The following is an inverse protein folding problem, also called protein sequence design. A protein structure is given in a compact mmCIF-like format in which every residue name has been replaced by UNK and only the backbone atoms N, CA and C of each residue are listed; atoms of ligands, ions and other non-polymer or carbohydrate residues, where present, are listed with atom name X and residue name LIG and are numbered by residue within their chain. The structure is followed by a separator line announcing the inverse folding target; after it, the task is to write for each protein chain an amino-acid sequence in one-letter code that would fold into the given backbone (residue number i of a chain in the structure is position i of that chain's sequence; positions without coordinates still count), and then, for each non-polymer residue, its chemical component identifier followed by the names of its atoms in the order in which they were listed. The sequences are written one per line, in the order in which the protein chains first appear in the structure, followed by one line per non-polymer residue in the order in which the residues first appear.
data_IF_015998505585
#
_entry.id   IF_015998505585
#
_cell.length_a   1.000
_cell.length_b   1.000
_cell.length_c   1.000
_cell.angle_alpha   90.00
_cell.angle_beta   90.00
_cell.angle_gamma   90.00
#
_symmetry.space_group_name_H-M   'P 1'
#
loop_
_entity.id
_entity.type
_entity.pdbx_description
1 polymer ?
#
# COMPACT_ATOMS: atom_id res chain seq x y z
N UNK A 1 -22.14 35.65 -26.34
CA UNK A 1 -21.44 34.81 -26.75
C UNK A 1 -20.33 34.67 -25.35
N UNK A 2 -20.53 33.89 -24.28
CA UNK A 2 -19.85 33.88 -23.01
C UNK A 2 -19.18 32.87 -23.24
N UNK A 3 -17.85 33.25 -24.31
CA UNK A 3 -16.94 32.17 -23.58
C UNK A 3 -16.59 32.11 -22.15
N UNK A 4 -17.01 30.86 -21.73
CA UNK A 4 -16.42 30.22 -20.59
C UNK A 4 -15.25 29.46 -20.60
N UNK A 5 -13.97 30.11 -20.15
CA UNK A 5 -13.10 29.75 -19.85
C UNK A 5 -13.36 28.48 -18.87
N UNK A 6 -13.66 27.41 -19.58
CA UNK A 6 -12.65 26.43 -18.47
C UNK A 6 -11.49 26.68 -18.16
N UNK A 7 -11.69 26.86 -17.00
CA UNK A 7 -10.55 27.28 -16.35
C UNK A 7 -9.63 25.54 -16.33
N UNK A 8 -8.59 25.07 -16.59
CA UNK A 8 -7.76 24.15 -16.82
C UNK A 8 -7.80 23.94 -15.25
N UNK A 9 -8.06 23.97 -14.40
CA UNK A 9 -7.57 23.88 -12.83
C UNK A 9 -6.44 22.21 -13.23
N UNK A 10 -5.06 22.64 -12.64
CA UNK A 10 -4.53 21.39 -12.53
C UNK A 10 -5.03 20.36 -11.22
N UNK A 11 -4.97 19.43 -11.51
CA UNK A 11 -4.52 18.41 -10.31
C UNK A 11 -3.52 18.99 -9.38
N UNK A 12 -4.24 18.97 -7.92
CA UNK A 12 -3.01 18.90 -7.19
C UNK A 12 -3.04 17.30 -6.30
N UNK A 13 -1.54 16.87 -6.56
CA UNK A 13 -1.03 15.38 -5.75
C UNK A 13 0.08 15.50 -4.91
N UNK A 14 -0.49 15.11 -3.82
CA UNK A 14 0.78 14.72 -2.88
C UNK A 14 1.40 13.44 -2.81
N UNK A 15 2.51 13.43 -2.92
CA UNK A 15 3.21 12.54 -2.63
C UNK A 15 3.85 11.91 -0.94
N UNK A 16 3.52 11.06 -0.30
CA UNK A 16 4.20 10.76 0.92
C UNK A 16 4.76 10.09 0.98
N UNK A 17 6.28 10.19 1.49
CA UNK A 17 7.51 9.48 1.75
C UNK A 17 7.33 9.43 3.10
N UNK A 18 8.33 8.32 3.23
CA UNK A 18 8.83 7.80 4.44
C UNK A 18 10.24 7.23 4.26
N UNK A 19 10.76 7.84 5.03
CA UNK A 19 12.58 7.72 5.12
C UNK A 19 12.95 6.93 6.17
N UNK A 20 13.47 5.97 6.47
CA UNK A 20 14.58 5.60 7.43
C UNK A 20 16.10 5.02 6.82
N UNK A 21 17.37 5.49 6.97
CA UNK A 21 18.24 5.24 7.00
C UNK A 21 18.16 5.04 5.00
N UNK A 22 17.51 6.01 4.76
CA UNK A 22 17.79 5.93 3.07
C UNK A 22 18.98 6.71 2.44
N UNK A 23 20.12 6.99 2.95
CA UNK A 23 21.14 7.91 2.23
C UNK A 23 21.56 7.77 1.02
N UNK A 24 21.55 6.55 0.84
CA UNK A 24 22.22 5.45 -0.39
C UNK A 24 20.97 5.72 -1.75
N UNK A 25 20.09 5.99 -1.38
CA UNK A 25 18.87 5.60 -2.96
C UNK A 25 17.89 7.14 -2.67
N UNK A 26 17.72 7.68 -1.50
CA UNK A 26 16.68 8.82 -1.80
C UNK A 26 17.21 9.84 -2.45
N UNK A 27 17.89 9.96 -3.21
CA UNK A 27 17.98 11.40 -3.70
C UNK A 27 17.67 10.87 -5.40
N UNK A 28 17.74 9.48 -5.55
CA UNK A 28 17.48 8.98 -6.98
C UNK A 28 15.93 8.77 -6.91
N UNK A 29 15.28 8.57 -5.70
CA UNK A 29 13.94 8.59 -5.89
C UNK A 29 13.24 9.62 -5.85
N UNK A 30 13.79 10.65 -4.94
CA UNK A 30 13.51 12.49 -4.71
C UNK A 30 13.33 13.22 -6.38
N UNK A 31 14.40 12.76 -7.20
CA UNK A 31 14.57 13.04 -8.20
C UNK A 31 13.47 12.63 -9.56
N UNK A 32 13.59 11.16 -9.30
CA UNK A 32 12.52 10.35 -10.03
C UNK A 32 11.28 10.92 -9.85
N UNK A 33 10.68 11.58 -8.76
CA UNK A 33 9.05 11.86 -8.38
C UNK A 33 9.10 13.64 -8.89
N UNK A 34 10.37 14.38 -8.74
CA UNK A 34 10.49 15.60 -9.59
C UNK A 34 10.15 15.56 -11.09
N UNK A 35 10.79 14.60 -11.52
CA UNK A 35 10.49 14.74 -12.99
C UNK A 35 9.31 13.97 -13.68
N UNK A 36 8.32 13.73 -12.78
CA UNK A 36 6.82 12.99 -13.08
C UNK A 36 6.36 14.84 -13.91
N UNK A 37 5.83 13.45 -15.12
CA UNK A 37 5.50 14.77 -16.13
C UNK A 37 3.96 14.60 -15.93
N UNK A 38 3.18 15.72 -16.25
CA UNK A 38 1.43 15.64 -16.35
C UNK A 38 1.09 16.85 -16.36
N UNK A 39 -0.30 17.01 -16.31
CA UNK A 39 -1.03 18.40 -15.83
C UNK A 39 -1.52 18.43 -14.12
N UNK A 40 -0.98 18.66 -13.25
CA UNK A 40 -0.82 18.84 -12.04
C UNK A 40 0.34 19.46 -11.49
N UNK A 41 -0.25 19.85 -10.47
CA UNK A 41 0.40 20.21 -9.29
C UNK A 41 1.12 19.05 -8.45
N UNK A 42 2.49 18.96 -7.92
CA UNK A 42 2.99 18.11 -7.38
C UNK A 42 3.48 18.83 -5.95
N UNK A 43 3.47 18.19 -5.38
CA UNK A 43 3.97 18.45 -3.33
C UNK A 43 4.55 17.18 -3.10
N UNK A 44 5.50 16.85 -2.55
CA UNK A 44 6.18 16.01 -1.89
C UNK A 44 6.53 16.10 -0.25
N UNK A 45 5.89 15.78 0.38
CA UNK A 45 6.33 15.31 1.87
C UNK A 45 6.94 14.10 2.69
N UNK A 46 7.89 14.15 3.25
CA UNK A 46 8.48 13.52 3.68
C UNK A 46 8.69 13.40 5.20
N UNK A 47 8.32 12.05 5.83
CA UNK A 47 8.62 11.51 7.31
C UNK A 47 9.91 10.79 7.35
N UNK A 48 10.86 11.52 8.22
CA UNK A 48 11.51 10.79 8.63
C UNK A 48 11.51 10.38 9.90
N UNK A 49 11.49 8.49 10.11
CA UNK A 49 11.17 7.97 11.08
C UNK A 49 12.42 7.26 11.70
N UNK A 50 13.02 8.54 11.97
CA UNK A 50 14.34 8.02 13.14
C UNK A 50 15.53 7.90 12.52
N UNK A 51 15.59 8.33 10.81
CA UNK A 51 17.28 8.50 10.57
C UNK A 51 18.39 8.42 11.12
N UNK A 52 20.03 7.86 11.46
CA UNK A 52 21.07 8.31 12.06
C UNK A 52 22.05 8.40 10.84
N UNK A 53 21.97 8.21 9.14
CA UNK A 53 22.93 8.66 8.79
C UNK A 53 22.22 9.71 7.73
N UNK A 54 22.64 10.09 6.56
CA UNK A 54 22.98 11.50 6.00
C UNK A 54 21.53 11.80 5.56
N UNK A 55 20.63 10.77 5.76
CA UNK A 55 19.19 10.84 5.02
C UNK A 55 18.72 12.56 5.23
N UNK A 56 18.97 12.89 6.65
CA UNK A 56 18.05 14.15 7.22
C UNK A 56 18.58 15.57 6.27
N UNK A 57 20.24 14.90 6.41
CA UNK A 57 21.10 16.28 5.47
C UNK A 57 20.68 16.33 4.12
N UNK A 58 20.56 15.08 3.76
CA UNK A 58 19.68 15.44 1.95
C UNK A 58 18.46 15.71 1.46
N UNK A 59 17.75 15.66 2.81
CA UNK A 59 16.21 16.24 2.97
C UNK A 59 16.49 17.70 3.26
N UNK A 60 17.29 18.19 3.62
CA UNK A 60 17.70 19.32 3.96
C UNK A 60 18.12 20.33 3.04
N UNK A 61 18.40 19.56 1.97
CA UNK A 61 19.36 20.29 0.74
C UNK A 61 17.65 20.43 -0.33
N UNK A 62 17.13 19.47 -0.61
CA UNK A 62 15.76 19.42 -0.97
C UNK A 62 15.11 20.48 -0.70
N UNK A 63 14.89 20.53 0.57
CA UNK A 63 13.73 21.80 1.26
C UNK A 63 14.11 23.35 0.99
N UNK A 64 15.28 23.37 1.26
CA UNK A 64 15.95 24.78 0.66
C UNK A 64 15.75 25.30 -0.63
N UNK A 65 16.13 24.12 -1.71
CA UNK A 65 15.25 24.77 -2.82
C UNK A 65 13.45 24.10 -3.08
N UNK A 66 13.00 24.25 -2.10
CA UNK A 66 11.80 24.58 -2.15
C UNK A 66 11.07 23.52 -2.88
N UNK A 67 11.63 22.17 -3.38
CA UNK A 67 11.50 21.15 -3.59
C UNK A 67 10.69 20.03 -2.95
N UNK A 68 10.67 19.95 -1.88
CA UNK A 68 9.67 19.30 -1.05
C UNK A 68 10.05 19.92 0.34
N UNK A 69 8.64 19.48 1.37
CA UNK A 69 8.29 19.45 2.85
C UNK A 69 8.92 18.03 3.79
N UNK A 70 9.90 18.27 4.69
CA UNK A 70 9.93 16.81 5.62
C UNK A 70 9.71 17.29 6.92
N UNK A 71 9.57 16.32 7.92
CA UNK A 71 9.32 16.33 9.25
C UNK A 71 9.99 15.29 10.07
N UNK A 72 10.20 15.12 10.97
CA UNK A 72 10.60 13.88 12.05
C UNK A 72 9.63 13.94 12.98
N UNK A 73 9.37 13.36 14.28
CA UNK A 73 8.62 13.39 15.42
C UNK A 73 9.91 13.11 16.58
N UNK A 74 11.19 12.45 16.06
CA UNK A 74 12.22 11.90 16.70
C UNK A 74 12.16 10.54 17.07
N UNK A 75 10.84 9.70 16.65
CA UNK A 75 10.18 8.47 16.64
C UNK A 75 10.60 7.39 15.64
N UNK A 76 11.07 6.19 16.03
CA UNK A 76 10.96 5.03 15.16
C UNK A 76 9.93 4.23 15.45
N UNK A 77 8.53 4.23 14.43
CA UNK A 77 7.12 3.66 14.71
C UNK A 77 7.18 2.74 13.40
N UNK A 78 8.30 2.14 12.33
CA UNK A 78 7.83 1.55 11.43
C UNK A 78 7.15 2.06 10.29
N UNK A 79 7.28 1.33 9.14
CA UNK A 79 7.09 1.86 8.06
C UNK A 79 5.08 2.11 8.29
N UNK A 80 4.75 0.95 8.64
CA UNK A 80 3.29 1.42 8.40
C UNK A 80 2.63 2.35 9.12
N UNK A 81 3.04 2.37 10.27
CA UNK A 81 2.90 3.55 11.05
C UNK A 81 3.22 4.95 10.62
N UNK A 82 4.61 5.15 9.91
CA UNK A 82 5.03 6.27 9.37
C UNK A 82 4.33 6.57 8.14
N UNK A 83 3.52 5.78 7.27
CA UNK A 83 2.91 6.00 6.71
C UNK A 83 1.66 6.58 6.94
N UNK A 84 1.23 5.88 7.81
CA UNK A 84 -0.49 6.51 8.27
C UNK A 84 0.01 8.13 8.90
N UNK A 85 1.03 8.41 9.89
CA UNK A 85 1.19 9.47 9.97
C UNK A 85 0.90 10.70 9.08
N UNK A 86 2.08 10.19 7.59
CA UNK A 86 2.18 11.04 6.99
C UNK A 86 0.12 11.39 5.82
N UNK A 87 -0.06 10.57 5.93
CA UNK A 87 -1.77 10.61 5.62
C UNK A 87 -2.54 11.23 6.30
N UNK A 88 -2.61 11.00 7.42
CA UNK A 88 -3.31 12.15 8.54
C UNK A 88 -3.19 13.28 8.58
N UNK A 89 -1.95 13.75 8.67
CA UNK A 89 -1.00 14.96 8.35
C UNK A 89 -1.17 15.69 6.82
N UNK A 90 -1.69 14.83 5.97
CA UNK A 90 -1.14 15.43 4.72
C UNK A 90 -2.43 16.31 4.12
N UNK A 91 -2.08 17.38 3.94
CA UNK A 91 -2.77 18.59 3.05
C UNK A 91 -3.88 17.97 2.37
N UNK A 92 -4.75 19.10 2.00
CA UNK A 92 -5.96 18.39 1.15
C UNK A 92 -5.63 18.54 -0.30
N UNK A 93 -5.48 17.89 -1.03
CA UNK A 93 -4.99 17.08 -2.91
C UNK A 93 -6.11 16.44 -3.23
N UNK A 94 -5.87 16.64 -4.61
CA UNK A 94 -7.22 15.41 -5.16
C UNK A 94 -6.83 13.85 -5.72
N UNK A 95 -5.26 13.88 -5.32
CA UNK A 95 -4.77 12.82 -5.33
C UNK A 95 -3.66 12.39 -4.38
N UNK A 96 -2.91 11.41 -3.82
CA UNK A 96 -2.37 10.85 -2.99
C UNK A 96 -1.38 9.40 -3.73
N UNK A 97 0.04 9.03 -3.27
CA UNK A 97 0.81 8.80 -3.73
C UNK A 97 1.62 8.19 -2.55
N UNK A 98 1.85 6.80 -2.21
CA UNK A 98 2.72 6.61 -1.43
C UNK A 98 4.06 6.36 -2.31
N UNK A 99 5.42 6.62 -1.78
CA UNK A 99 6.62 6.27 -1.66
C UNK A 99 7.52 6.13 -1.09
N UNK A 100 7.99 4.38 -1.19
CA UNK A 100 9.18 4.03 -0.71
C UNK A 100 10.51 4.88 -1.13
N UNK A 101 11.54 4.84 -0.18
CA UNK A 101 12.95 5.64 -0.40
C UNK A 101 13.68 5.15 -1.62
N UNK A 102 13.46 3.93 -1.23
CA UNK A 102 14.64 3.17 -2.50
C UNK A 102 14.27 3.25 -4.06
N UNK A 103 12.95 3.21 -4.53
CA UNK A 103 13.00 2.95 -5.60
C UNK A 103 13.26 3.78 -6.79
N UNK A 104 12.73 4.26 -7.85
CA UNK A 104 12.84 4.77 -9.15
C UNK A 104 11.40 5.07 -9.69
N UNK A 105 10.96 6.05 -9.90
CA UNK A 105 9.31 6.13 -10.49
C UNK A 105 10.28 6.50 -12.27
N UNK A 106 9.32 5.67 -13.44
CA UNK A 106 9.09 6.41 -14.75
C UNK A 106 8.26 7.71 -14.61
N UNK A 107 8.57 8.19 -15.23
CA UNK A 107 7.74 10.03 -15.74
C UNK A 107 6.48 10.20 -15.88
N UNK A 108 5.62 8.92 -16.27
CA UNK A 108 4.74 8.81 -16.80
C UNK A 108 3.48 8.07 -14.86
N UNK A 109 3.83 7.88 -14.15
CA UNK A 109 3.55 7.07 -12.73
C UNK A 109 2.33 7.79 -12.34
N UNK A 110 2.00 9.08 -12.35
CA UNK A 110 1.37 10.07 -11.73
C UNK A 110 0.12 10.42 -12.77
N UNK A 111 0.59 10.41 -14.09
CA UNK A 111 -0.52 10.96 -15.00
C UNK A 111 -1.09 9.75 -14.94
N UNK A 112 -0.47 8.13 -15.59
CA UNK A 112 -1.17 6.83 -15.92
C UNK A 112 -2.30 6.80 -14.87
N UNK A 113 -2.32 6.71 -13.58
CA UNK A 113 -2.92 6.14 -12.40
C UNK A 113 -4.13 7.64 -12.36
N UNK A 114 -3.34 9.24 -12.50
CA UNK A 114 -4.79 9.91 -12.73
C UNK A 114 -5.50 9.54 -13.37
N UNK A 115 -5.64 9.27 -14.80
CA UNK A 115 -6.37 9.06 -15.93
C UNK A 115 -7.28 7.60 -15.62
N UNK A 116 -6.88 6.44 -14.70
CA UNK A 116 -7.50 5.82 -14.08
C UNK A 116 -8.69 6.12 -13.16
N UNK A 117 -7.78 6.79 -12.38
CA UNK A 117 -8.60 7.20 -10.90
C UNK A 117 -10.31 8.60 -11.48
N UNK A 118 -9.66 9.41 -12.49
CA UNK A 118 -10.85 10.34 -12.83
C UNK A 118 -11.82 9.52 -13.40
N UNK A 119 -11.95 8.36 -13.70
CA UNK A 119 -13.16 7.25 -14.09
C UNK A 119 -13.76 7.08 -12.85
N UNK A 120 -13.31 7.37 -11.88
CA UNK A 120 -13.33 6.52 -10.11
C UNK A 120 -14.56 8.05 -9.36
N UNK A 121 -16.19 7.72 -9.55
CA UNK A 121 -16.50 8.42 -8.52
C UNK A 121 -16.74 8.73 -6.98
N UNK A 122 -16.33 7.59 -6.37
CA UNK A 122 -16.21 6.93 -5.16
C UNK A 122 -14.85 7.12 -4.34
N UNK A 123 -14.80 6.20 -3.68
CA UNK A 123 -13.55 5.78 -3.04
C UNK A 123 -13.03 5.01 -4.18
N UNK A 124 -11.51 5.39 -4.52
CA UNK A 124 -10.77 4.73 -5.31
C UNK A 124 -9.16 4.62 -5.25
N UNK A 125 -8.64 3.48 -4.96
CA UNK A 125 -7.10 3.40 -5.30
C UNK A 125 -6.86 3.04 -7.11
N UNK A 126 -5.70 3.07 -7.60
CA UNK A 126 -5.01 2.41 -8.47
C UNK A 126 -3.85 1.76 -8.12
N UNK A 127 -3.44 0.75 -8.57
CA UNK A 127 -2.05 0.52 -8.29
C UNK A 127 -1.31 0.11 -9.43
N UNK A 128 -0.05 0.74 -9.73
CA UNK A 128 0.47 -0.22 -11.26
C UNK A 128 1.37 -1.36 -10.68
N UNK A 129 2.00 -1.72 -11.92
CA UNK A 129 3.13 -3.02 -12.03
C UNK A 129 4.08 -1.88 -11.87
N UNK A 130 5.53 -3.05 -11.32
CA UNK A 130 6.50 -2.90 -11.39
C UNK A 130 7.43 -3.19 -12.09
N UNK A 131 9.23 -3.51 -13.02
CA UNK A 131 10.33 -3.67 -13.44
C UNK A 131 10.68 -3.66 -11.82
N UNK A 132 11.08 -4.97 -11.67
CA UNK A 132 12.14 -5.42 -10.46
C UNK A 132 13.72 -4.80 -10.95
N UNK A 133 14.37 -4.69 -10.25
CA UNK A 133 15.58 -4.36 -10.77
C UNK A 133 16.62 -4.47 -9.38
N UNK A 134 18.31 -4.51 -9.48
CA UNK A 134 18.72 -5.07 -8.32
C UNK A 134 19.22 -3.62 -7.70
N UNK A 135 19.91 -3.86 -7.13
CA UNK A 135 20.55 -2.52 -6.03
C UNK A 135 21.23 -1.36 -7.08
N UNK A 136 21.62 -1.78 -7.84
CA UNK A 136 22.46 -0.71 -8.92
C UNK A 136 21.23 -0.69 -10.26
N UNK A 137 20.16 -0.75 -10.24
CA UNK A 137 19.37 -0.45 -10.93
C UNK A 137 19.56 -1.43 -12.18
N UNK A 138 20.02 -2.30 -12.47
CA UNK A 138 19.85 -3.52 -13.53
C UNK A 138 18.77 -4.38 -13.47
N UNK A 139 18.39 -4.40 -14.71
CA UNK A 139 16.47 -5.24 -14.75
C UNK A 139 17.10 -7.00 -14.61
N UNK A 140 16.27 -7.12 -13.54
CA UNK A 140 15.81 -8.71 -13.14
C UNK A 140 15.62 -9.60 -14.07
N UNK A 141 14.88 -8.83 -15.22
CA UNK A 141 13.81 -9.49 -16.47
C UNK A 141 12.78 -9.77 -16.05
N UNK A 142 12.29 -9.54 -15.03
CA UNK A 142 10.38 -9.67 -14.13
C UNK A 142 9.89 -8.36 -13.65
N UNK A 143 8.37 -8.73 -13.78
CA UNK A 143 7.48 -7.80 -13.09
C UNK A 143 7.44 -8.21 -11.64
N UNK A 144 6.88 -7.03 -10.61
CA UNK A 144 6.18 -7.65 -9.78
C UNK A 144 4.92 -8.46 -9.45
N UNK A 145 4.03 -7.99 -10.26
CA UNK A 145 2.45 -8.82 -10.60
C UNK A 145 2.90 -9.43 -12.23
N UNK A 146 2.39 -10.77 -11.79
CA UNK A 146 2.41 -11.39 -13.51
C UNK A 146 1.09 -11.90 -13.49
N UNK A 147 -0.25 -11.57 -13.36
CA UNK A 147 -1.11 -11.14 -13.33
C UNK A 147 -2.47 -11.14 -12.91
N UNK A 148 -3.55 -10.66 -13.50
CA UNK A 148 -4.69 -9.79 -13.20
C UNK A 148 -5.50 -10.30 -11.97
N UNK A 149 -5.62 -9.52 -11.19
CA UNK A 149 -6.52 -10.18 -10.25
C UNK A 149 -7.21 -9.09 -9.48
N UNK A 150 -8.98 -9.41 -9.93
CA UNK A 150 -9.95 -8.49 -9.40
C UNK A 150 -9.63 -8.27 -7.56
N UNK A 151 -9.60 -7.16 -7.52
CA UNK A 151 -9.54 -6.91 -5.43
C UNK A 151 -11.29 -6.99 -5.56
N UNK A 152 -11.09 -8.31 -4.32
CA UNK A 152 -12.43 -8.53 -3.75
C UNK A 152 -12.42 -7.79 -1.83
N UNK A 153 -13.68 -7.89 -1.10
CA UNK A 153 -13.25 -7.46 -0.15
C UNK A 153 -12.29 -8.42 0.95
N UNK A 154 -13.07 -9.71 0.37
CA UNK A 154 -12.53 -10.90 1.13
C UNK A 154 -10.33 -10.47 1.40
N UNK A 155 -10.39 -10.35 0.04
CA UNK A 155 -9.00 -10.32 -0.75
C UNK A 155 -8.52 -9.56 -0.12
N UNK A 156 -8.85 -8.18 -0.22
CA UNK A 156 -8.12 -7.07 0.40
C UNK A 156 -7.44 -7.01 1.71
N UNK A 157 -8.96 -7.81 2.76
CA UNK A 157 -8.29 -8.18 4.07
C UNK A 157 -7.66 -9.37 4.46
N UNK A 158 -7.65 -10.67 3.93
CA UNK A 158 -6.81 -11.49 3.77
C UNK A 158 -5.59 -11.89 2.97
N UNK A 159 -4.73 -11.62 1.78
CA UNK A 159 -3.90 -11.60 0.98
C UNK A 159 -3.67 -10.34 0.16
N UNK A 160 -4.31 -9.33 0.49
CA UNK A 160 -3.47 -8.12 -0.75
C UNK A 160 -2.43 -7.74 -1.06
N UNK A 161 -2.40 -7.54 -2.37
CA UNK A 161 -1.10 -7.51 -3.12
C UNK A 161 -1.06 -6.15 -3.66
N UNK A 162 -1.40 -5.67 -2.96
CA UNK A 162 -1.40 -3.88 -3.71
C UNK A 162 -0.01 -3.59 -2.94
N UNK A 163 1.06 -2.93 -3.56
CA UNK A 163 1.96 -2.21 -2.52
C UNK A 163 2.13 -0.92 -2.62
N UNK A 164 2.26 -0.77 -1.40
CA UNK A 164 2.13 0.81 -0.97
C UNK A 164 2.67 1.94 -2.32
N UNK A 165 3.58 1.46 -2.64
CA UNK A 165 4.67 2.48 -3.25
C UNK A 165 4.25 2.67 -4.96
N UNK A 166 3.30 1.45 -4.92
CA UNK A 166 2.59 1.48 -6.59
C UNK A 166 1.15 2.03 -6.66
N UNK A 167 0.89 2.67 -5.78
CA UNK A 167 -0.83 3.55 -5.16
C UNK A 167 -0.48 4.56 -5.09
N UNK A 168 -1.72 5.09 -6.19
CA UNK A 168 -2.37 6.34 -5.84
C UNK A 168 -4.16 6.33 -5.47
N UNK A 169 -4.14 7.12 -4.96
CA UNK A 169 -5.91 7.06 -4.67
C UNK A 169 -6.23 8.74 -4.55
N UNK A 170 -7.61 8.86 -4.12
CA UNK A 170 -8.33 9.84 -4.57
C UNK A 170 -8.78 10.65 -3.25
N UNK A 171 -8.70 11.80 -2.60
CA UNK A 171 -9.62 12.46 -1.73
C UNK A 171 -10.57 12.08 -1.04
N UNK A 172 -11.52 11.69 -1.81
CA UNK A 172 -12.76 11.27 -1.57
C UNK A 172 -12.22 9.25 -0.29
N UNK A 173 -11.57 8.92 -0.80
CA UNK A 173 -10.56 7.52 0.42
C UNK A 173 -9.88 8.34 1.50
N UNK A 174 -9.25 8.75 0.71
CA UNK A 174 -8.48 10.12 2.06
C UNK A 174 -9.26 10.79 3.35
N UNK A 175 -10.22 11.13 2.82
CA UNK A 175 -11.62 11.46 4.01
C UNK A 175 -12.02 10.76 4.66
N UNK A 176 -12.55 9.57 3.52
CA UNK A 176 -12.82 8.33 4.88
C UNK A 176 -11.80 7.84 5.46
N UNK A 177 -11.04 7.59 5.23
CA UNK A 177 -9.47 7.00 6.02
C UNK A 177 -9.53 8.34 7.47
N UNK A 178 -9.52 9.73 7.20
CA UNK A 178 -9.37 10.67 8.08
C UNK A 178 -10.71 10.73 8.98
N UNK A 179 -12.40 10.01 8.57
CA UNK A 179 -12.90 10.25 9.48
C UNK A 179 -13.22 9.42 10.72
N UNK A 180 -11.84 8.96 10.79
CA UNK A 180 -12.12 8.07 12.18
C UNK A 180 -10.62 8.28 12.56
N UNK A 181 -9.94 7.98 13.87
CA UNK A 181 -8.92 8.07 14.54
C UNK A 181 -7.65 7.29 14.12
N UNK A 182 -6.89 7.49 13.70
CA UNK A 182 -5.28 6.98 13.22
C UNK A 182 -5.69 5.47 14.10
N UNK A 183 -5.50 4.25 12.84
CA UNK A 183 -5.95 3.28 13.48
C UNK A 183 -4.19 2.63 14.47
N UNK A 184 -4.58 1.94 15.27
CA UNK A 184 -3.46 1.81 16.22
C UNK A 184 -2.85 -0.02 15.40
N UNK A 185 -3.57 -0.63 15.21
CA UNK A 185 -3.14 -2.27 14.75
C UNK A 185 -3.63 -2.68 13.69
N UNK A 186 -2.58 -2.09 12.62
CA UNK A 186 -2.82 -2.36 11.02
C UNK A 186 -1.66 -3.51 11.07
N UNK A 187 -1.53 -4.38 9.75
CA UNK A 187 -0.87 -5.12 8.88
C UNK A 187 0.60 -4.57 8.60
N UNK A 188 -0.02 -3.49 7.44
CA UNK A 188 0.69 -2.36 6.84
C UNK A 188 -0.09 -1.64 6.18
N UNK A 189 0.05 -0.13 5.64
CA UNK A 189 -0.40 0.46 5.25
C UNK A 189 -1.21 0.75 4.39
N UNK A 190 -1.05 -0.13 3.05
CA UNK A 190 -1.58 0.08 2.13
C UNK A 190 -2.30 -1.44 2.16
N UNK A 191 -2.34 -2.31 2.96
CA UNK A 191 -3.40 -3.33 3.23
C UNK A 191 -4.43 -2.94 3.79
N UNK A 192 -4.29 -1.68 4.57
CA UNK A 192 -5.15 -1.01 5.46
C UNK A 192 -6.34 -0.44 4.84
N UNK A 193 -5.81 0.27 3.58
CA UNK A 193 -6.33 1.35 2.72
C UNK A 193 -7.32 0.82 1.89
N UNK A 194 -6.59 -0.43 1.40
CA UNK A 194 -6.83 -1.49 0.21
C UNK A 194 -8.58 -1.87 1.21
N UNK A 195 -8.20 -2.63 2.46
CA UNK A 195 -9.19 -3.01 3.29
C UNK A 195 -10.37 -2.43 3.23
N UNK A 196 -10.15 -0.96 4.00
CA UNK A 196 -11.12 0.55 3.90
C UNK A 196 -12.10 0.84 2.86
N UNK A 197 -11.14 0.91 1.78
CA UNK A 197 -11.83 1.41 0.15
C UNK A 197 -12.39 0.17 -0.13
N UNK A 198 -12.15 -0.89 -0.39
CA UNK A 198 -13.24 -2.11 -0.51
C UNK A 198 -14.75 -2.74 0.43
N UNK A 199 -14.07 -2.35 1.43
CA UNK A 199 -15.13 -2.67 2.84
C UNK A 199 -16.05 -1.40 2.31
N UNK A 200 -15.84 -0.46 2.50
CA UNK A 200 -16.52 0.73 2.43
C UNK A 200 -17.15 1.05 0.64
N UNK A 201 -17.39 -0.32 -0.56
CA UNK A 201 -17.95 0.22 -1.49
C UNK A 201 -17.20 0.87 -2.63
N UNK A 202 -15.76 1.20 -2.31
CA UNK A 202 -15.16 1.86 -3.24
C UNK A 202 -14.69 0.55 -4.62
N UNK A 203 -13.49 1.11 -5.13
CA UNK A 203 -13.31 0.64 -6.09
C UNK A 203 -11.51 0.86 -6.24
N UNK A 204 -10.45 -0.59 -6.59
CA UNK A 204 -9.07 -0.33 -6.62
C UNK A 204 -8.82 -1.22 -7.92
N UNK A 205 -8.34 -0.17 -8.78
CA UNK A 205 -8.25 -0.57 -10.30
C UNK A 205 -6.43 -1.10 -10.27
N UNK A 206 -6.17 -2.56 -10.75
CA UNK A 206 -5.12 -2.62 -11.79
C UNK A 206 -4.75 -2.26 -12.51
N UNK A 207 -3.52 -1.95 -12.95
CA UNK A 207 -2.93 -1.14 -14.20
C UNK A 207 -1.35 -2.21 -14.01
N UNK A 208 -1.39 -2.88 -15.46
CA UNK A 208 -0.62 -3.67 -15.46
C UNK A 208 0.94 -2.72 -16.16
N UNK A 209 0.49 -1.76 -16.29
CA UNK A 209 1.61 -0.94 -17.13
C UNK A 209 2.64 -0.57 -15.75
N UNK A 210 4.12 -0.61 -15.95
CA UNK A 210 5.10 -0.60 -15.14
C UNK A 210 5.79 0.65 -15.00
N UNK A 211 5.55 1.71 -14.18
CA UNK A 211 5.25 2.85 -13.70
C UNK A 211 6.58 3.20 -12.69
N UNK A 212 7.53 2.02 -12.28
CA UNK A 212 8.67 2.20 -11.37
C UNK A 212 9.30 1.02 -11.54
N UNK A 213 10.35 1.36 -11.14
CA UNK A 213 11.62 -0.14 -10.65
C UNK A 213 11.38 0.13 -9.38
N UNK A 214 11.44 -1.09 -8.90
CA UNK A 214 11.16 -1.29 -7.53
C UNK A 214 12.31 -2.35 -7.68
N UNK A 215 13.24 -1.92 -6.63
CA UNK A 215 14.60 -1.64 -6.37
C UNK A 215 14.35 -3.13 -5.15
N UNK A 216 15.84 -4.07 -5.45
CA UNK A 216 15.88 -4.91 -4.49
C UNK A 216 17.46 -5.24 -4.11
N UNK A 217 17.32 -4.94 -2.65
CA UNK A 217 18.56 -5.11 -1.77
C UNK A 217 17.97 -5.76 -0.38
N UNK A 218 19.26 -5.83 0.51
CA UNK A 218 19.30 -6.57 1.83
C UNK A 218 17.64 -6.39 2.86
N UNK A 219 17.80 -4.78 2.57
CA UNK A 219 17.35 -4.13 3.36
C UNK A 219 15.55 -4.09 2.99
N UNK A 220 14.81 -4.12 2.48
CA UNK A 220 13.56 -4.24 1.91
C UNK A 220 12.77 -4.87 3.11
N UNK A 221 11.67 -4.54 3.35
CA UNK A 221 10.58 -4.83 4.10
C UNK A 221 10.12 -6.11 3.39
N UNK A 222 9.90 -5.70 2.19
CA UNK A 222 9.28 -7.01 1.92
C UNK A 222 10.25 -7.57 0.36
N UNK A 223 11.78 -7.85 0.30
CA UNK A 223 12.27 -8.38 -0.71
C UNK A 223 11.73 -9.84 -1.22
N UNK A 224 12.02 -9.94 -2.64
CA UNK A 224 11.59 -11.10 -3.18
C UNK A 224 12.73 -11.96 -2.94
N UNK A 225 12.08 -13.50 -2.67
CA UNK A 225 13.18 -14.52 -2.40
C UNK A 225 13.94 -14.44 -3.40
N UNK A 226 15.31 -14.51 -3.69
CA UNK A 226 16.05 -15.06 -4.62
C UNK A 226 16.26 -16.74 -4.79
N UNK A 227 15.82 -16.93 -3.10
CA UNK A 227 15.93 -18.66 -2.93
C UNK A 227 14.75 -19.11 -3.46
N UNK A 228 14.64 -19.89 -4.55
CA UNK A 228 13.82 -20.71 -5.26
C UNK A 228 13.71 -21.99 -4.92
N UNK A 229 14.64 -22.74 -4.07
CA UNK A 229 14.61 -23.88 -3.59
C UNK A 229 13.60 -24.24 -2.42
N UNK A 230 13.14 -25.56 -2.53
CA UNK A 230 11.96 -25.93 -1.66
C UNK A 230 11.64 -25.52 -0.17
N UNK A 231 13.27 -26.10 0.36
CA UNK A 231 13.34 -25.64 1.49
C UNK A 231 13.58 -23.96 1.91
N UNK A 232 14.15 -23.29 1.21
CA UNK A 232 13.62 -21.81 1.28
C UNK A 232 12.25 -21.36 1.29
N UNK A 233 11.64 -21.66 0.60
CA UNK A 233 10.17 -21.22 0.73
C UNK A 233 8.95 -22.19 2.19
N UNK A 234 9.75 -23.47 2.30
CA UNK A 234 9.17 -23.77 3.76
C UNK A 234 9.25 -23.13 4.69
N UNK A 235 10.94 -22.50 5.03
CA UNK A 235 11.26 -21.90 6.04
C UNK A 235 10.94 -20.72 5.93
N UNK A 236 10.56 -20.22 4.88
CA UNK A 236 9.85 -18.52 4.73
C UNK A 236 8.28 -18.70 5.47
N UNK A 237 7.67 -19.91 4.95
CA UNK A 237 6.36 -20.33 5.26
C UNK A 237 5.98 -20.55 7.15
N UNK A 238 7.19 -21.16 7.58
CA UNK A 238 7.52 -21.54 9.05
C UNK A 238 8.15 -19.96 9.54
N UNK A 239 8.52 -19.17 9.65
CA UNK A 239 8.98 -18.15 9.47
C UNK A 239 7.49 -17.33 9.28
N UNK A 240 6.94 -17.18 8.37
CA UNK A 240 5.55 -16.57 8.67
C UNK A 240 4.27 -16.45 9.53
N UNK A 241 4.71 -18.79 10.34
CA UNK A 241 3.32 -18.44 11.00
C UNK A 241 4.07 -18.25 12.61
N UNK A 242 5.62 -18.32 12.55
CA UNK A 242 6.34 -18.32 14.18
C UNK A 242 6.23 -16.67 14.79
N UNK A 243 6.42 -15.59 14.00
CA UNK A 243 6.57 -14.82 14.17
C UNK A 243 5.27 -13.80 15.07
N UNK A 244 6.23 -14.20 16.49
CA UNK A 244 5.23 -13.98 17.74
C UNK A 244 4.95 -12.51 17.96
N UNK A 245 5.29 -11.25 16.90
CA UNK A 245 4.99 -9.58 17.08
C UNK A 245 4.02 -9.30 15.82
N UNK A 246 3.82 -9.96 15.07
CA UNK A 246 2.86 -9.47 13.99
C UNK A 246 1.13 -9.12 14.24
N UNK A 247 0.98 -8.07 13.81
CA UNK A 247 -0.65 -7.61 13.94
C UNK A 247 -1.12 -9.02 12.84
N UNK A 248 -2.11 -9.29 12.98
CA UNK A 248 -3.00 -10.74 12.69
C UNK A 248 -4.38 -9.46 12.09
N UNK A 249 -4.95 -10.71 11.32
CA UNK A 249 -5.83 -9.81 10.68
C UNK A 249 -7.09 -9.38 10.89
N UNK A 250 -7.29 -9.83 12.04
CA UNK A 250 -8.43 -9.55 12.98
C UNK A 250 -8.45 -8.81 13.82
N UNK A 251 -7.67 -8.18 14.04
CA UNK A 251 -6.67 -6.84 14.54
C UNK A 251 -7.26 -5.56 13.94
N UNK A 252 -6.78 -6.23 12.61
CA UNK A 252 -6.70 -5.06 11.18
C UNK A 252 -8.39 -4.90 11.19
N UNK A 253 -8.79 -6.00 10.72
CA UNK A 253 -10.41 -6.33 10.60
C UNK A 253 -11.37 -5.51 11.28
N UNK A 254 -10.88 -5.42 12.96
CA UNK A 254 -11.52 -4.86 13.84
C UNK A 254 -10.85 -2.72 13.65
N UNK A 255 -9.69 -2.58 13.21
CA UNK A 255 -9.95 -1.24 12.25
C UNK A 255 -10.67 -0.82 11.87
N UNK A 256 -11.05 -1.67 10.49
CA UNK A 256 -11.75 -1.44 9.67
C UNK A 256 -13.05 -1.25 9.84
N UNK A 257 -13.44 -2.17 10.74
CA UNK A 257 -14.92 -2.24 11.53
C UNK A 257 -15.45 -0.86 11.65
N UNK A 258 -14.41 -0.25 11.97
CA UNK A 258 -14.71 1.31 12.80
C UNK A 258 -15.45 2.21 11.49
N UNK A 259 -15.18 1.65 10.57
CA UNK A 259 -15.83 2.37 9.20
C UNK A 259 -17.20 1.58 8.89
N UNK A 260 -18.44 0.24 9.59
CA UNK A 260 -19.08 -0.31 9.69
C UNK A 260 -20.25 0.54 8.97
N UNK A 261 -20.47 1.92 8.87
CA UNK A 261 -21.72 2.93 8.82
C UNK A 261 -21.52 3.39 7.51
N UNK A 262 -20.51 2.87 6.41
CA UNK A 262 -19.98 3.20 5.49
C UNK A 262 -20.09 1.74 4.37
N UNK A 263 -20.64 0.63 4.95
CA UNK A 263 -20.21 -0.40 4.62
C UNK A 263 -21.79 -0.98 3.91
N UNK A 264 -21.82 -1.57 3.08
CA UNK A 264 -22.90 -2.46 2.56
C UNK A 264 -23.10 -3.66 3.27
N UNK A 265 -24.48 -4.47 3.55
CA UNK A 265 -24.19 -5.77 4.61
C UNK A 265 -24.26 -6.79 4.24
N UNK A 266 -23.63 -6.82 2.65
CA UNK A 266 -22.21 -7.92 2.49
C UNK A 266 -20.85 -7.43 2.80
N UNK A 267 -20.82 -6.74 2.71
CA UNK A 267 -18.96 -6.29 3.23
C UNK A 267 -18.98 -6.53 4.75
N UNK A 268 -19.84 -5.78 5.42
CA UNK A 268 -19.96 -5.73 6.63
C UNK A 268 -19.92 -7.02 7.08
N UNK A 269 -20.54 -7.66 6.64
CA UNK A 269 -20.36 -9.40 6.99
C UNK A 269 -19.52 -10.04 6.98
N UNK A 270 -18.46 -9.74 5.82
CA UNK A 270 -16.98 -10.28 5.82
C UNK A 270 -16.14 -9.71 6.82
N UNK A 271 -16.30 -8.55 7.09
CA UNK A 271 -15.54 -7.98 7.83
C UNK A 271 -15.31 -8.59 9.53
N UNK A 272 -16.77 -8.47 9.66
CA UNK A 272 -17.19 -9.35 10.68
C UNK A 272 -16.70 -10.61 11.32
N UNK A 273 -16.57 -11.49 10.77
CA UNK A 273 -16.57 -12.83 10.19
C UNK A 273 -14.65 -12.57 10.42
N UNK A 274 -14.08 -11.74 9.66
CA UNK A 274 -12.55 -12.01 10.05
C UNK A 274 -12.05 -10.81 11.51
N UNK A 275 -13.25 -10.41 11.53
CA UNK A 275 -12.50 -9.86 13.08
C UNK A 275 -13.10 -10.37 14.15
N UNK A 276 -13.77 -11.81 13.46
CA UNK A 276 -14.21 -12.44 15.14
C UNK A 276 -14.02 -14.25 14.72
N UNK A 277 -13.17 -14.38 13.66
CA UNK A 277 -12.90 -15.52 13.67
C UNK A 277 -12.22 -16.54 14.47
N UNK A 278 -11.13 -15.37 15.40
CA UNK A 278 -10.52 -16.28 16.30
C UNK A 278 -11.34 -16.18 18.08
N UNK A 279 -12.13 -16.39 17.32
CA UNK A 279 -13.48 -15.84 19.09
C UNK A 279 -13.22 -17.20 19.22
N UNK A 280 -13.79 -18.47 18.70
CA UNK A 280 -13.53 -19.97 18.51
C UNK A 280 -13.88 -20.88 17.66
N UNK A 281 -13.23 -21.94 17.44
CA UNK A 281 -12.66 -22.82 16.52
C UNK A 281 -14.44 -22.99 15.54
N UNK A 282 -15.53 -22.68 15.37
CA UNK A 282 -16.54 -22.65 14.29
C UNK A 282 -16.73 -21.20 13.95
N UNK A 283 -15.99 -20.26 13.87
CA UNK A 283 -15.57 -18.71 13.64
C UNK A 283 -14.17 -19.43 12.37
N UNK A 284 -13.65 -20.23 12.69
CA UNK A 284 -12.13 -20.39 11.92
C UNK A 284 -12.49 -21.48 11.07
N UNK A 285 -13.59 -22.72 11.27
CA UNK A 285 -13.91 -23.41 9.94
C UNK A 285 -14.67 -22.66 9.18
N UNK A 286 -15.09 -21.41 9.30
CA UNK A 286 -16.19 -20.82 8.32
C UNK A 286 -15.52 -20.16 7.80
N UNK A 287 -14.63 -19.03 8.42
CA UNK A 287 -13.37 -18.04 7.78
C UNK A 287 -12.68 -19.55 6.73
N UNK A 288 -12.05 -20.46 6.68
CA UNK A 288 -11.38 -21.25 6.05
C UNK A 288 -12.09 -21.69 4.58
N UNK A 289 -13.59 -22.28 5.06
CA UNK A 289 -14.42 -22.57 4.31
C UNK A 289 -14.30 -21.64 3.14
N UNK A 290 -14.60 -20.46 3.56
CA UNK A 290 -15.08 -19.32 2.67
C UNK A 290 -13.98 -19.11 1.50
N UNK A 291 -11.88 -19.09 2.27
CA UNK A 291 -11.34 -18.95 2.14
C UNK A 291 -10.69 -20.33 0.59
N UNK A 292 -11.32 -20.95 0.80
CA UNK A 292 -10.94 -22.34 -0.36
C UNK A 292 -12.05 -22.27 -1.13
N UNK A 293 -13.59 -21.74 -0.93
CA UNK A 293 -14.58 -21.66 -1.90
C UNK A 293 -14.40 -20.41 -2.74
N UNK A 294 -13.98 -19.60 -2.54
CA UNK A 294 -13.58 -18.12 -2.89
C UNK A 294 -12.56 -18.02 -4.21
N UNK A 295 -11.66 -19.36 -4.19
CA UNK A 295 -10.59 -19.20 -4.72
C UNK A 295 -9.85 -18.04 -4.54
N UNK A 296 -8.78 -17.61 -3.61
CA UNK A 296 -8.73 -16.63 -3.18
C UNK A 296 -7.18 -16.33 -3.41
N UNK A 297 -6.28 -17.15 -3.57
CA UNK A 297 -5.10 -17.12 -4.21
C UNK A 297 -4.63 -17.46 -5.58
N UNK A 298 -3.47 -16.77 -6.05
CA UNK A 298 -2.57 -16.30 -6.87
C UNK A 298 -1.93 -18.26 -7.68
N UNK A 299 -2.09 -19.07 -6.36
CA UNK A 299 -0.83 -20.10 -6.80
C UNK A 299 -1.74 -21.13 -6.62
N UNK A 300 -2.88 -21.32 -7.03
CA UNK A 300 -4.20 -22.64 -7.21
C UNK A 300 -4.22 -23.61 -5.34
N UNK A 301 -4.90 -24.49 -5.59
CA UNK A 301 -5.30 -25.15 -4.57
C UNK A 301 -4.58 -25.22 -3.67
N UNK A 302 -3.41 -25.42 -3.70
CA UNK A 302 -2.33 -25.85 -2.85
C UNK A 302 -2.17 -24.36 -1.85
N UNK A 303 -2.39 -23.06 -1.94
CA UNK A 303 -1.94 -22.39 -1.21
C UNK A 303 -3.28 -22.11 -0.54
N UNK A 304 -4.36 -21.73 -0.97
CA UNK A 304 -5.54 -21.88 -0.45
C UNK A 304 -5.85 -22.87 0.89
N UNK A 305 -5.12 -24.16 0.42
CA UNK A 305 -5.52 -25.28 1.66
C UNK A 305 -4.28 -24.35 2.89
N UNK A 306 -3.20 -24.27 2.62
CA UNK A 306 -2.17 -23.50 3.18
C UNK A 306 -2.93 -22.87 4.22
N UNK A 307 -3.30 -21.37 3.98
CA UNK A 307 -4.15 -20.20 3.86
C UNK A 307 -5.10 -20.84 5.40
N UNK A 308 -5.94 -21.71 5.20
CA UNK A 308 -7.12 -22.59 5.77
C UNK A 308 -6.51 -23.09 6.91
N UNK A 309 -5.18 -23.98 6.72
CA UNK A 309 -4.80 -24.31 7.67
C UNK A 309 -4.11 -23.37 8.84
N UNK A 310 -3.70 -22.14 8.33
CA UNK A 310 -3.73 -21.10 9.44
C UNK A 310 -4.81 -19.90 9.69
N UNK A 311 -6.09 -20.52 9.24
CA UNK A 311 -6.82 -20.04 9.82
C UNK A 311 -7.31 -21.05 10.88
N UNK A 312 -7.35 -22.24 10.33
CA UNK A 312 -7.55 -22.87 11.62
C UNK A 312 -6.95 -22.86 13.18
N UNK A 313 -5.46 -22.96 12.84
CA UNK A 313 -4.57 -22.40 13.91
C UNK A 313 -4.99 -21.30 14.75
N UNK A 314 -5.83 -20.48 13.78
CA UNK A 314 -5.95 -18.83 14.50
C UNK A 314 -4.77 -18.21 14.43
N UNK A 315 -3.64 -18.55 13.58
CA UNK A 315 -2.72 -17.55 12.94
C UNK A 315 -2.64 -16.59 11.91
N UNK A 316 -3.67 -15.95 11.03
CA UNK A 316 -3.59 -15.74 9.76
C UNK A 316 -3.55 -14.05 10.35
#
# INVERSE_FOLDING_TARGET
MNNDKIKNDKKRVTVLLSSFNGEKYISEQLDSILNQHGNFDLKIIVRDDGSEDRTRQILDEYKKDNKLDWYTDGENVGAAKSFMRLLYNAPISDYYAFADQDDVWRENKISESIRVLAGITGYGAVYTNAYLVDSNLNSLNCKVFTDKQKMTVLKSLSSCNAMGCTMIFNDNLVQLIKSRPMPNNIMMHDRFICGVCMSCGGEIVYLDEPTMFYRQHSNNVQGYATDKSILGKVREKIDYVTQKRRVQIDEQAKEIYKYRNYMGKQNLQIVEKIAEYRKNFGNRIRLASDLIRLGISKNGTKHEIFIAVIVLLGKL
#
